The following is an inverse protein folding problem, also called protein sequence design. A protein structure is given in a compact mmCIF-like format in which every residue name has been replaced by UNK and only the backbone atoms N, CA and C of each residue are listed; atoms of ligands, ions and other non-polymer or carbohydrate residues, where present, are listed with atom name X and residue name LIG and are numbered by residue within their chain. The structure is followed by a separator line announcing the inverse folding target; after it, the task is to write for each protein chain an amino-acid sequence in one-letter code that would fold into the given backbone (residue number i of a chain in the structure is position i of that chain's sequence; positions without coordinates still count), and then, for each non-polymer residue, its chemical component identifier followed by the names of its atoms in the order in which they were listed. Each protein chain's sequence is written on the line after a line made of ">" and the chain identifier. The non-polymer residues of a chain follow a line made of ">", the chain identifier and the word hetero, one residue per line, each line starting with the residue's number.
data_IF_629799295930
#
_entry.id   IF_629799295930
#
_cell.length_a   1.000
_cell.length_b   1.000
_cell.length_c   1.000
_cell.angle_alpha   90.00
_cell.angle_beta   90.00
_cell.angle_gamma   90.00
#
_symmetry.space_group_name_H-M   'P 1'
#
loop_
_entity.id
_entity.type
_entity.pdbx_description
1 polymer ?
#
# COMPACT_ATOMS: atom_id res chain seq x y z
N UNK A 1 17.71 -8.39 -0.62
CA UNK A 1 16.19 -9.95 -0.63
C UNK A 1 17.12 -11.09 -0.83
N UNK A 2 17.42 -10.78 -2.27
CA UNK A 2 18.24 -12.69 -3.29
C UNK A 2 19.65 -12.88 -1.71
N UNK A 3 20.04 -11.93 -1.41
CA UNK A 3 21.56 -12.47 -0.45
C UNK A 3 21.17 -13.76 0.76
N UNK A 4 19.76 -12.97 1.49
CA UNK A 4 19.53 -14.04 2.63
C UNK A 4 18.85 -14.63 1.88
N UNK A 5 18.00 -15.21 0.71
CA UNK A 5 17.18 -15.81 0.28
C UNK A 5 18.23 -17.14 -0.68
N UNK A 6 19.87 -16.47 -0.64
CA UNK A 6 20.21 -17.27 -1.89
C UNK A 6 21.66 -18.16 -0.56
N UNK A 7 21.74 -17.44 0.58
CA UNK A 7 22.67 -17.92 1.77
C UNK A 7 21.69 -19.00 2.61
N UNK A 8 20.73 -18.98 2.68
CA UNK A 8 20.25 -19.40 3.56
C UNK A 8 19.13 -20.48 2.95
N UNK A 9 18.65 -21.66 2.74
CA UNK A 9 18.16 -22.36 1.47
C UNK A 9 17.04 -23.15 2.63
N UNK A 10 17.12 -23.21 3.79
CA UNK A 10 16.34 -23.36 4.83
C UNK A 10 16.61 -22.85 5.95
N UNK A 11 15.29 -21.89 6.67
CA UNK A 11 15.92 -21.76 8.55
C UNK A 11 15.99 -22.94 8.89
N UNK A 12 15.02 -23.70 8.76
CA UNK A 12 15.10 -25.07 9.65
C UNK A 12 16.43 -25.88 9.66
N UNK A 13 17.32 -25.82 8.59
CA UNK A 13 18.98 -26.14 8.68
C UNK A 13 19.90 -25.13 9.60
N UNK A 14 19.81 -23.93 10.24
CA UNK A 14 20.44 -23.15 10.92
C UNK A 14 19.75 -22.97 12.34
N UNK A 15 18.64 -23.59 12.74
CA UNK A 15 17.71 -22.98 14.35
C UNK A 15 16.85 -21.71 13.88
N UNK A 16 16.79 -21.00 12.98
CA UNK A 16 16.59 -19.74 12.76
C UNK A 16 15.24 -19.89 13.26
N UNK A 17 14.51 -18.89 13.80
CA UNK A 17 13.18 -18.89 14.00
C UNK A 17 12.22 -18.46 12.68
N UNK A 18 10.91 -19.45 12.42
CA UNK A 18 10.89 -19.56 11.08
C UNK A 18 10.00 -17.84 10.76
N UNK A 19 9.54 -16.86 11.18
CA UNK A 19 9.61 -15.50 11.19
C UNK A 19 10.66 -14.35 10.86
N UNK A 20 11.87 -15.05 11.12
CA UNK A 20 13.19 -14.10 10.81
C UNK A 20 12.85 -13.16 9.63
N UNK A 21 13.29 -13.90 8.48
CA UNK A 21 13.13 -13.74 7.27
C UNK A 21 12.50 -12.27 7.12
N UNK A 22 11.17 -12.66 7.71
CA UNK A 22 9.95 -11.37 7.49
C UNK A 22 10.27 -10.29 8.51
N UNK A 23 10.79 -10.49 9.54
CA UNK A 23 10.86 -9.33 10.61
C UNK A 23 12.66 -8.46 9.82
N UNK A 24 13.48 -9.23 9.44
CA UNK A 24 14.80 -8.77 8.79
C UNK A 24 14.19 -7.77 7.42
N UNK A 25 12.81 -8.02 7.08
CA UNK A 25 12.94 -7.67 5.92
C UNK A 25 11.36 -6.79 6.39
N UNK A 26 11.26 -6.34 7.26
CA UNK A 26 10.36 -5.27 8.00
C UNK A 26 11.52 -4.08 8.66
N UNK A 27 12.49 -4.60 9.45
CA UNK A 27 13.35 -3.74 9.69
C UNK A 27 13.68 -2.88 8.06
N UNK A 28 14.30 -3.82 7.35
CA UNK A 28 14.98 -2.87 6.30
C UNK A 28 13.33 -2.49 5.53
N UNK A 29 12.58 -2.16 5.38
CA UNK A 29 11.77 -1.78 5.06
C UNK A 29 11.34 -0.27 5.25
N UNK A 30 11.78 -0.19 6.99
CA UNK A 30 11.90 1.06 7.90
C UNK A 30 13.14 1.87 7.24
N UNK A 31 13.78 1.24 6.97
CA UNK A 31 15.34 1.94 6.90
C UNK A 31 15.17 2.53 5.58
N UNK A 32 14.59 1.66 4.33
CA UNK A 32 14.25 2.12 3.41
C UNK A 32 13.99 3.38 2.72
N UNK A 33 12.46 3.58 3.81
CA UNK A 33 11.84 4.81 3.70
C UNK A 33 12.40 5.61 4.11
N UNK A 34 13.07 5.59 5.43
CA UNK A 34 13.92 6.57 6.23
C UNK A 34 14.19 7.26 5.49
N UNK A 35 15.35 7.15 4.21
CA UNK A 35 16.72 7.00 3.88
C UNK A 35 16.12 7.47 2.88
N UNK A 36 15.23 7.32 1.64
CA UNK A 36 14.55 7.68 0.72
C UNK A 36 14.61 9.03 -0.25
N UNK A 37 14.95 8.83 -0.89
CA UNK A 37 15.47 10.56 -1.25
C UNK A 37 14.21 10.68 -2.19
N UNK A 38 13.24 10.70 -1.86
CA UNK A 38 11.75 11.11 -2.38
C UNK A 38 11.04 12.13 -1.51
N UNK A 39 10.45 12.71 -2.30
CA UNK A 39 9.20 13.39 -1.88
C UNK A 39 7.49 13.04 -2.14
N UNK A 40 6.54 13.62 -1.26
CA UNK A 40 5.58 13.45 -1.88
C UNK A 40 5.27 14.30 -2.58
N UNK A 41 4.62 13.94 -3.80
CA UNK A 41 4.49 14.57 -5.60
C UNK A 41 2.42 15.58 -5.18
N UNK A 42 2.80 16.48 -4.13
CA UNK A 42 1.59 17.83 -3.72
C UNK A 42 0.97 18.35 -5.20
N UNK A 43 2.48 18.02 -5.89
CA UNK A 43 2.24 18.86 -7.17
C UNK A 43 1.66 18.93 -8.37
N UNK A 44 1.40 16.71 -8.44
CA UNK A 44 0.57 16.21 -9.07
C UNK A 44 -0.61 16.13 -8.93
N UNK A 45 -1.17 17.01 -7.66
CA UNK A 45 -3.01 17.01 -7.07
C UNK A 45 -3.68 17.77 -7.54
N UNK A 46 -4.85 17.60 -8.19
CA UNK A 46 -5.65 18.22 -8.32
C UNK A 46 -6.78 18.60 -7.18
N UNK A 47 -6.73 19.77 -6.21
CA UNK A 47 -7.63 20.12 -5.44
C UNK A 47 -9.01 19.96 -5.69
N UNK A 48 -9.57 20.16 -7.06
CA UNK A 48 -11.00 20.30 -7.40
C UNK A 48 -11.07 19.39 -8.29
N UNK A 49 -9.78 18.37 -8.51
CA UNK A 49 -10.14 17.24 -9.07
C UNK A 49 -11.91 16.37 -9.18
N UNK A 50 -12.31 15.91 -9.91
CA UNK A 50 -13.31 15.27 -9.85
C UNK A 50 -13.00 13.69 -8.78
N UNK A 51 -13.66 13.20 -7.63
CA UNK A 51 -13.66 12.23 -6.82
C UNK A 51 -13.93 11.15 -7.51
N UNK A 52 -14.67 10.99 -8.11
CA UNK A 52 -15.16 9.47 -8.89
C UNK A 52 -14.40 9.17 -9.82
N UNK A 53 -13.97 10.09 -10.88
CA UNK A 53 -13.81 10.35 -12.12
C UNK A 53 -12.51 10.60 -12.78
N UNK A 54 -11.72 10.46 -11.33
CA UNK A 54 -10.01 10.78 -11.38
C UNK A 54 -9.35 9.81 -11.16
N UNK A 55 -8.02 9.43 -11.50
CA UNK A 55 -6.98 8.50 -11.44
C UNK A 55 -6.46 9.45 -10.08
N UNK A 56 -5.66 8.66 -8.87
CA UNK A 56 -5.68 8.96 -7.74
C UNK A 56 -4.09 9.15 -7.77
N UNK A 57 -3.72 10.42 -7.36
CA UNK A 57 -2.36 10.09 -6.52
C UNK A 57 -1.91 9.14 -5.58
N UNK A 58 -1.02 8.05 -5.78
CA UNK A 58 -0.46 7.34 -4.89
C UNK A 58 0.70 7.78 -4.10
N UNK A 59 1.45 7.53 -3.09
CA UNK A 59 2.48 8.37 -2.61
C UNK A 59 3.82 7.59 -2.92
N UNK A 60 4.45 7.66 -3.86
CA UNK A 60 5.83 6.63 -3.60
C UNK A 60 6.41 6.03 -2.35
N UNK A 61 6.34 7.25 -1.74
CA UNK A 61 6.82 6.47 -0.12
C UNK A 61 5.86 5.38 0.61
N UNK A 62 5.32 4.49 -0.24
CA UNK A 62 4.31 3.11 0.55
C UNK A 62 5.10 1.89 0.35
N UNK A 63 5.17 1.25 0.90
CA UNK A 63 5.34 -0.51 0.62
C UNK A 63 3.81 -1.07 1.61
N UNK A 64 3.27 -1.27 0.65
CA UNK A 64 1.94 -2.47 1.37
C UNK A 64 2.51 -3.83 1.34
N UNK A 65 2.37 -4.70 2.29
CA UNK A 65 3.11 -5.83 2.59
C UNK A 65 2.55 -6.55 3.21
N UNK A 66 2.77 -7.88 2.80
CA UNK A 66 1.75 -9.44 3.40
C UNK A 66 2.52 -10.37 4.25
N UNK A 67 2.73 -10.34 5.21
CA UNK A 67 3.22 -11.04 5.67
C UNK A 67 2.33 -12.09 6.57
N UNK A 68 3.58 -13.56 6.76
CA UNK A 68 2.99 -14.92 7.34
C UNK A 68 2.82 -14.83 8.88
N UNK A 69 3.38 -13.81 9.76
CA UNK A 69 3.86 -13.42 11.44
C UNK A 69 3.50 -12.09 11.61
N UNK A 70 3.00 -12.23 12.15
CA UNK A 70 2.65 -10.33 12.91
C UNK A 70 3.93 -9.80 13.74
N UNK A 71 5.22 -9.52 12.37
CA UNK A 71 6.67 -9.49 12.77
C UNK A 71 6.27 -7.80 13.92
N UNK A 72 5.23 -7.17 13.33
CA UNK A 72 5.23 -5.72 14.07
C UNK A 72 5.22 -5.72 15.26
N UNK A 73 4.53 -6.98 16.08
CA UNK A 73 4.37 -7.27 17.42
C UNK A 73 5.50 -8.31 18.14
N UNK A 74 6.33 -8.49 17.35
CA UNK A 74 7.95 -8.83 17.68
C UNK A 74 8.67 -8.25 18.59
N UNK A 75 8.77 -8.75 19.98
CA UNK A 75 9.48 -7.88 21.12
C UNK A 75 10.64 -9.02 22.11
N UNK A 76 10.85 -8.36 23.18
CA UNK A 76 11.65 -9.21 23.77
C UNK A 76 10.65 -9.81 24.35
N UNK A 77 9.41 -9.42 25.04
CA UNK A 77 8.17 -10.04 25.93
C UNK A 77 7.68 -10.88 25.37
N UNK A 78 7.56 -10.53 23.64
CA UNK A 78 6.47 -11.00 22.77
C UNK A 78 7.05 -12.24 22.07
N UNK A 79 8.26 -12.77 22.17
CA UNK A 79 8.73 -13.65 21.00
C UNK A 79 8.09 -15.03 21.45
N UNK A 80 8.30 -15.20 22.60
CA UNK A 80 7.55 -16.44 23.03
C UNK A 80 6.42 -16.57 23.02
N UNK A 81 5.98 -18.07 22.38
CA UNK A 81 4.35 -18.14 21.85
C UNK A 81 3.83 -17.11 20.88
N UNK A 82 4.39 -16.56 20.14
CA UNK A 82 4.25 -16.20 18.75
C UNK A 82 3.68 -17.17 18.15
N UNK A 83 2.23 -16.67 17.49
CA UNK A 83 1.65 -17.76 16.43
C UNK A 83 1.46 -17.38 14.81
N UNK A 84 1.94 -18.12 14.09
CA UNK A 84 1.75 -17.61 12.93
C UNK A 84 0.00 -16.97 12.05
N UNK A 85 0.26 -16.36 11.67
CA UNK A 85 -1.05 -15.30 11.63
C UNK A 85 -0.81 -14.04 10.40
N UNK A 86 -1.48 -14.44 9.52
CA UNK A 86 -1.61 -13.67 8.03
C UNK A 86 -1.52 -11.98 8.58
N UNK A 87 -0.80 -11.33 8.19
CA UNK A 87 -0.51 -9.73 8.46
C UNK A 87 -0.42 -9.15 7.43
N UNK A 88 -0.99 -7.86 7.30
CA UNK A 88 -1.05 -7.11 6.25
C UNK A 88 -0.68 -5.86 6.72
N UNK A 89 0.50 -5.10 6.47
CA UNK A 89 1.00 -3.81 7.19
C UNK A 89 1.12 -3.18 5.66
N UNK A 90 1.06 -1.77 5.83
CA UNK A 90 1.45 -0.29 5.05
C UNK A 90 2.21 0.50 6.04
N UNK A 91 3.29 0.13 5.09
CA UNK A 91 4.89 1.03 5.74
C UNK A 91 4.87 2.47 5.17
N UNK A 92 5.03 3.76 5.43
CA UNK A 92 4.98 4.63 4.34
C UNK A 92 5.52 6.00 5.40
N UNK A 93 5.90 6.88 4.67
CA UNK A 93 6.56 7.72 5.44
C UNK A 93 5.48 8.85 4.99
N UNK A 94 5.40 10.16 5.59
CA UNK A 94 4.36 10.80 6.27
C UNK A 94 4.82 12.19 5.93
N UNK A 95 4.08 13.15 5.35
CA UNK A 95 4.32 14.43 5.34
C UNK A 95 5.16 15.31 6.15
N UNK A 96 5.76 14.53 7.36
CA UNK A 96 6.33 15.23 8.10
C UNK A 96 7.82 14.42 8.45
N UNK A 97 8.31 13.62 7.49
CA UNK A 97 9.05 12.61 7.34
C UNK A 97 9.13 11.70 8.44
N UNK A 98 8.26 11.18 9.09
CA UNK A 98 8.07 10.31 9.79
C UNK A 98 7.73 8.93 8.79
N UNK A 99 8.19 7.41 9.22
CA UNK A 99 8.06 6.28 9.13
C UNK A 99 7.27 6.06 9.81
N UNK A 100 5.61 5.47 9.53
CA UNK A 100 4.70 5.09 10.42
C UNK A 100 4.18 3.69 9.46
N UNK A 101 3.48 2.83 10.44
CA UNK A 101 2.98 1.78 10.25
C UNK A 101 1.32 1.73 10.35
N UNK A 102 0.70 1.49 9.07
CA UNK A 102 -0.71 0.77 9.43
C UNK A 102 -0.73 -0.45 9.57
N UNK A 103 -1.90 -1.31 10.29
CA UNK A 103 -2.45 -2.62 10.14
C UNK A 103 -3.35 -2.43 9.43
N UNK A 104 -3.28 -3.16 7.97
CA UNK A 104 -4.42 -3.66 7.00
C UNK A 104 -5.52 -4.72 7.07
N UNK A 105 -6.25 -5.03 5.86
CA UNK A 105 -6.22 -6.03 5.35
C UNK A 105 -6.19 -6.39 3.99
N UNK A 106 -6.77 -7.80 3.47
CA UNK A 106 -6.24 -7.82 2.13
C UNK A 106 -7.46 -7.31 0.99
N UNK A 107 -8.40 -7.00 1.46
CA UNK A 107 -9.15 -5.97 0.84
C UNK A 107 -8.61 -4.59 0.84
N UNK A 108 -7.98 -3.96 1.73
CA UNK A 108 -7.30 -2.54 1.62
C UNK A 108 -6.00 -2.81 0.46
N UNK A 109 -4.86 -3.33 1.32
CA UNK A 109 -3.64 -4.08 0.02
C UNK A 109 -4.40 -4.02 -1.30
N UNK A 110 -5.54 -5.02 -1.92
CA UNK A 110 -5.90 -4.83 -2.78
C UNK A 110 -6.62 -3.34 -4.12
N UNK A 111 -7.06 -2.68 -2.77
CA UNK A 111 -7.89 -1.76 -3.04
C UNK A 111 -6.60 -0.81 -3.53
N UNK A 112 -5.65 -0.35 -2.51
CA UNK A 112 -4.23 0.13 -2.76
C UNK A 112 -3.74 -0.13 -3.76
N UNK A 113 -3.68 -1.39 -4.38
CA UNK A 113 -2.39 -1.63 -5.56
C UNK A 113 -3.60 -1.06 -6.69
N UNK A 114 -4.78 -1.34 -7.03
CA UNK A 114 -5.44 -0.67 -8.20
C UNK A 114 -5.80 0.79 -8.08
N UNK A 115 -5.57 1.36 -7.36
CA UNK A 115 -5.21 2.84 -7.16
C UNK A 115 -4.10 2.65 -7.73
N UNK A 116 -3.01 1.81 -7.48
CA UNK A 116 -1.84 2.35 -8.19
C UNK A 116 -1.59 2.19 -9.40
N UNK A 117 -2.80 1.84 -10.77
CA UNK A 117 -2.69 1.48 -11.83
C UNK A 117 -3.45 2.75 -12.38
N UNK A 118 -3.31 2.69 -13.44
CA UNK A 118 -4.29 3.99 -14.19
C UNK A 118 -5.43 3.51 -14.73
N UNK A 119 -6.14 3.78 -13.39
CA UNK A 119 -7.96 3.65 -12.96
C UNK A 119 -8.39 4.75 -12.14
N UNK A 120 -9.82 4.72 -12.70
CA UNK A 120 -10.36 6.01 -11.72
C UNK A 120 -10.98 5.35 -10.79
N UNK A 121 -11.29 5.99 -9.65
CA UNK A 121 -11.83 5.76 -8.38
C UNK A 121 -12.84 4.53 -8.77
N UNK A 122 -13.75 5.01 -9.28
CA UNK A 122 -14.92 4.47 -9.74
C UNK A 122 -14.81 2.86 -10.32
N UNK A 123 -13.73 2.99 -11.31
CA UNK A 123 -13.55 1.90 -11.78
C UNK A 123 -12.65 1.14 -10.90
N UNK A 124 -11.89 1.10 -10.03
CA UNK A 124 -11.24 0.99 -8.38
C UNK A 124 -12.64 0.03 -7.90
N UNK A 125 -13.38 0.96 -7.55
CA UNK A 125 -14.73 0.34 -6.94
C UNK A 125 -15.47 -0.86 -7.32
N UNK A 126 -15.54 -1.09 -8.74
CA UNK A 126 -16.39 -1.39 -9.34
C UNK A 126 -15.61 -2.74 -9.26
N UNK A 127 -14.01 -3.11 -9.69
CA UNK A 127 -13.60 -3.96 -9.36
C UNK A 127 -13.20 -4.80 -8.25
N UNK A 128 -13.26 -3.49 -6.89
CA UNK A 128 -13.60 -4.05 -5.78
C UNK A 128 -14.93 -4.91 -5.45
N UNK A 129 -16.05 -4.48 -6.18
CA UNK A 129 -17.38 -5.46 -5.97
C UNK A 129 -17.58 -6.51 -6.62
N UNK A 130 -16.92 -6.72 -8.07
CA UNK A 130 -16.61 -7.96 -8.38
C UNK A 130 -15.78 -8.77 -7.50
N UNK A 131 -14.98 -8.58 -7.26
CA UNK A 131 -14.13 -9.14 -6.30
C UNK A 131 -14.56 -9.86 -4.43
N UNK A 132 -15.39 -8.86 -4.48
CA UNK A 132 -15.98 -9.33 -2.99
C UNK A 132 -17.87 -9.81 -3.44
N UNK A 133 -18.12 -10.43 -3.92
CA UNK A 133 -19.47 -10.48 -4.17
C UNK A 133 -20.30 -11.09 -2.73
N UNK A 134 -19.86 -11.80 -1.74
CA UNK A 134 -20.14 -11.83 -0.32
C UNK A 134 -21.25 -10.21 0.21
N UNK A 135 -20.68 -9.29 -0.27
CA UNK A 135 -21.13 -7.86 0.03
C UNK A 135 -22.21 -7.28 -0.83
N UNK A 136 -23.09 -6.39 -0.65
CA UNK A 136 -23.70 -5.83 -1.00
C UNK A 136 -22.75 -4.68 -1.87
N UNK A 137 -23.14 -4.33 -3.37
CA UNK A 137 -22.31 -3.06 -4.24
C UNK A 137 -22.28 -2.25 -3.33
N UNK A 138 -23.64 -1.72 -2.24
CA UNK A 138 -23.67 -0.36 -1.24
C UNK A 138 -22.33 -1.07 -0.19
N UNK A 139 -22.55 -1.56 0.73
CA UNK A 139 -21.81 -1.89 1.20
C UNK A 139 -19.86 -1.52 0.80
N UNK A 140 -19.52 -2.60 -0.22
CA UNK A 140 -18.47 -2.07 -0.93
C UNK A 140 -17.95 -1.09 -1.14
N UNK A 141 -18.99 -0.35 -1.91
CA UNK A 141 -18.94 1.28 -1.95
C UNK A 141 -18.00 2.34 -0.82
N UNK A 142 -19.12 1.83 0.67
CA UNK A 142 -19.33 2.47 1.41
C UNK A 142 -17.50 2.04 2.49
N UNK A 143 -17.90 0.52 2.14
CA UNK A 143 -16.16 0.41 2.78
C UNK A 143 -14.93 1.14 2.32
N UNK A 144 -15.05 0.68 0.95
CA UNK A 144 -13.51 1.72 0.01
C UNK A 144 -13.88 3.07 0.30
N UNK A 145 -15.01 3.53 -0.07
CA UNK A 145 -14.72 5.35 0.46
C UNK A 145 -14.03 5.14 1.85
N UNK A 146 -14.84 4.51 2.93
CA UNK A 146 -13.79 4.83 4.13
C UNK A 146 -12.50 4.62 4.26
N UNK A 147 -12.07 3.55 3.97
CA UNK A 147 -10.72 3.12 3.20
C UNK A 147 -10.16 4.38 2.90
N UNK A 148 -10.37 4.98 1.96
CA UNK A 148 -9.71 5.64 1.51
C UNK A 148 -9.47 7.24 2.27
N UNK A 149 -10.52 7.35 3.02
CA UNK A 149 -10.78 8.31 4.08
C UNK A 149 -8.84 7.96 4.82
N UNK A 150 -9.59 6.90 5.29
CA UNK A 150 -8.45 6.62 6.42
C UNK A 150 -6.70 6.52 5.53
N UNK A 151 -6.35 6.43 4.31
CA UNK A 151 -5.33 6.20 3.29
C UNK A 151 -5.09 7.70 3.07
N UNK A 152 -5.96 8.68 2.57
CA UNK A 152 -5.52 10.14 3.01
C UNK A 152 -5.17 10.63 4.14
N UNK A 153 -6.06 10.51 4.83
CA UNK A 153 -4.99 10.97 6.38
C UNK A 153 -4.10 10.91 7.06
N UNK A 154 -3.62 9.71 6.22
CA UNK A 154 -1.87 9.23 6.12
C UNK A 154 -1.23 9.27 5.78
N UNK A 155 -1.61 10.32 4.40
CA UNK A 155 -0.66 10.53 3.02
C UNK A 155 -0.06 9.68 2.63
N UNK A 156 -0.54 8.05 2.73
CA UNK A 156 -0.38 7.09 1.72
C UNK A 156 -1.69 7.28 0.07
N UNK A 157 -2.35 8.12 0.12
CA UNK A 157 -3.36 8.58 -0.79
C UNK A 157 -3.50 9.97 -0.83
N UNK A 158 -2.81 10.58 -2.06
CA UNK A 158 -2.69 12.06 -1.62
C UNK A 158 -3.61 13.12 -2.30
N UNK A 159 -4.51 12.24 -3.50
CA UNK A 159 -5.92 12.70 -4.07
C UNK A 159 -5.74 12.95 -5.24
N UNK A 160 -7.40 13.51 -6.17
CA UNK A 160 -7.15 13.36 -7.16
C UNK A 160 -5.97 13.67 -8.49
N UNK A 161 -5.69 13.26 -8.79
CA UNK A 161 -4.00 13.41 -9.75
C UNK A 161 -4.48 14.54 -11.23
N UNK A 162 -3.81 15.74 -11.25
CA UNK A 162 -4.20 16.40 -11.98
C UNK A 162 -3.97 16.18 -13.86
N UNK A 163 -5.05 16.31 -14.27
CA UNK A 163 -4.98 15.95 -15.55
C UNK A 163 -4.13 16.66 -16.37
N UNK A 164 -2.65 16.01 -17.28
CA UNK A 164 -1.72 16.94 -17.33
C UNK A 164 -2.75 16.30 -19.40
N UNK A 165 -3.25 17.18 -19.68
CA UNK A 165 -3.76 17.09 -21.00
C UNK A 165 -3.34 17.66 -22.01
N UNK A 166 -2.36 16.52 -22.60
CA UNK A 166 -1.65 16.15 -24.01
C UNK A 166 -3.23 16.22 -24.31
N UNK A 167 -3.74 17.32 -25.10
CA UNK A 167 -4.85 16.93 -26.31
C UNK A 167 -3.68 16.61 -27.16
N UNK A 168 -3.96 15.61 -27.86
CA UNK A 168 -3.94 15.15 -29.32
C UNK A 168 -4.80 15.58 -29.89
N UNK A 169 -4.17 17.00 -30.24
CA UNK A 169 -4.74 17.64 -31.01
C UNK A 169 -3.92 18.02 -32.03
N UNK A 170 -3.95 17.08 -32.98
CA UNK A 170 -3.27 17.23 -34.78
C UNK A 170 -3.26 15.96 -35.00
N UNK A 171 -4.09 15.49 -35.68
CA UNK A 171 -4.18 14.30 -36.76
C UNK A 171 -5.88 14.79 -37.17
N UNK A 172 -6.20 15.68 -37.84
CA UNK A 172 -7.17 16.04 -39.39
C UNK A 172 -6.76 17.45 -39.74
N UNK A 173 -6.06 17.28 -40.73
CA UNK A 173 -6.10 18.35 -41.66
C UNK A 173 -4.79 17.27 -42.94
N UNK A 174 -5.33 16.48 -43.86
CA UNK A 174 -5.17 16.85 -45.34
C UNK A 174 -5.46 15.52 -45.87
#
# INVERSE_FOLDING_TARGET
>A
MEFLSSTRTNAEDHGDPPWLLEMCHYEWVELALDVADLELPWDQVDPAGDFMDSHWVVSPLIWSLGYQWPVHTIGPSTVEGLVQKPTFLIVFRDSKDKVRFLESDAPTSRFLALLGEERTLREVIAQMDEEMPQLSTQDVEAKMLATLRTLRGADVVLGPKKYNGLVEKDIVDE
#
